data_IF_474622554710
#
_entry.id   IF_474622554710
#
_cell.length_a   1.000
_cell.length_b   1.000
_cell.length_c   1.000
_cell.angle_alpha   90.00
_cell.angle_beta   90.00
_cell.angle_gamma   90.00
#
_symmetry.space_group_name_H-M   'P 1'
#
loop_
_entity.id
_entity.type
_entity.pdbx_description
1 polymer ?
#
# COMPACT_ATOMS: atom_id res chain seq x y z
N UNK A 1 9.77 -7.07 -23.89
CA UNK A 1 8.44 -6.33 -24.35
C UNK A 1 8.71 -4.78 -22.87
N UNK A 2 9.60 -3.77 -23.73
CA UNK A 2 9.50 -2.97 -22.96
C UNK A 2 8.02 -1.88 -22.60
N UNK A 3 8.13 -1.73 -20.95
CA UNK A 3 6.97 -1.50 -20.64
C UNK A 3 6.39 0.09 -21.50
N UNK A 4 5.27 0.29 -21.50
CA UNK A 4 5.10 1.54 -22.11
C UNK A 4 5.17 2.76 -21.32
N UNK A 5 6.17 3.82 -21.40
CA UNK A 5 6.86 4.62 -20.75
C UNK A 5 5.51 6.11 -20.98
N UNK A 6 4.42 5.79 -21.48
CA UNK A 6 3.52 6.88 -22.04
C UNK A 6 2.47 7.71 -20.56
N UNK A 7 3.11 6.88 -19.71
CA UNK A 7 1.74 7.06 -18.61
C UNK A 7 2.38 7.73 -17.41
N UNK A 8 3.51 8.03 -16.68
CA UNK A 8 4.36 8.73 -15.74
C UNK A 8 4.64 10.44 -16.20
N UNK A 9 3.12 10.94 -15.85
CA UNK A 9 3.33 12.32 -16.12
C UNK A 9 3.60 12.92 -14.67
N UNK A 10 4.46 13.13 -14.40
CA UNK A 10 4.50 14.44 -13.49
C UNK A 10 5.84 13.48 -12.33
N UNK A 11 6.11 12.22 -12.72
CA UNK A 11 7.57 11.56 -11.76
C UNK A 11 9.49 12.39 -12.57
N UNK A 12 9.40 13.23 -10.77
CA UNK A 12 10.88 13.64 -10.85
C UNK A 12 11.95 12.07 -11.44
N UNK A 13 12.63 12.02 -12.45
CA UNK A 13 13.77 11.30 -12.62
C UNK A 13 14.69 11.30 -12.02
N UNK A 14 14.92 10.28 -10.66
CA UNK A 14 16.26 9.90 -10.13
C UNK A 14 16.81 8.66 -9.91
N UNK A 15 18.15 8.69 -9.82
CA UNK A 15 19.24 7.46 -9.18
C UNK A 15 18.96 7.48 -7.93
N UNK A 16 18.53 5.72 -7.92
CA UNK A 16 18.52 5.44 -6.32
C UNK A 16 19.24 6.15 -5.08
N UNK A 17 20.33 6.28 -5.57
CA UNK A 17 21.10 7.50 -4.27
C UNK A 17 20.32 8.60 -4.06
N UNK A 18 19.86 9.31 -5.11
CA UNK A 18 19.22 10.61 -4.90
C UNK A 18 17.99 10.29 -4.61
N UNK A 19 17.53 9.34 -5.15
CA UNK A 19 16.05 9.02 -4.12
C UNK A 19 16.00 9.11 -2.59
N UNK A 20 17.67 8.40 -2.40
CA UNK A 20 17.68 7.60 -0.59
C UNK A 20 18.07 9.18 0.05
N UNK A 21 19.12 10.24 -0.86
CA UNK A 21 18.95 11.09 -0.43
C UNK A 21 17.96 12.38 -0.06
N UNK A 22 16.88 12.52 -1.09
CA UNK A 22 15.94 13.26 -0.44
C UNK A 22 14.88 12.53 0.17
N UNK A 23 14.47 11.49 0.64
CA UNK A 23 14.31 11.02 1.73
C UNK A 23 14.61 10.87 2.99
N UNK A 24 16.09 10.89 3.27
CA UNK A 24 16.86 11.35 4.45
C UNK A 24 16.91 12.68 5.05
N UNK A 25 16.46 13.82 3.57
CA UNK A 25 16.91 14.98 3.82
C UNK A 25 15.54 15.69 4.20
N UNK A 26 14.57 15.03 4.21
CA UNK A 26 13.06 15.81 3.94
C UNK A 26 12.50 15.07 4.82
N UNK A 27 11.10 15.30 5.51
CA UNK A 27 10.09 14.86 6.34
C UNK A 27 8.95 14.22 5.22
N UNK A 28 9.01 14.62 3.85
CA UNK A 28 8.16 13.68 2.73
C UNK A 28 7.93 12.15 2.63
N UNK A 29 6.93 11.77 1.87
CA UNK A 29 6.79 10.71 1.54
C UNK A 29 6.73 10.38 0.25
N UNK A 30 7.66 9.63 -0.05
CA UNK A 30 7.67 9.21 -1.37
C UNK A 30 8.24 7.63 -1.74
N UNK A 31 7.71 7.70 -3.25
CA UNK A 31 7.23 6.41 -3.61
C UNK A 31 8.55 6.10 -4.59
N UNK A 32 9.21 5.37 -5.05
CA UNK A 32 10.39 5.48 -5.97
C UNK A 32 10.11 3.48 -6.45
N UNK A 33 9.51 4.22 -8.01
CA UNK A 33 10.07 2.84 -9.12
C UNK A 33 11.19 3.23 -10.34
N UNK A 34 11.72 2.28 -10.54
CA UNK A 34 12.52 2.33 -11.75
C UNK A 34 12.98 3.58 -11.85
N UNK A 35 13.58 4.22 -11.48
CA UNK A 35 13.78 5.66 -11.18
C UNK A 35 13.09 7.08 -11.54
N UNK A 36 11.55 6.42 -11.35
CA UNK A 36 10.42 7.53 -11.08
C UNK A 36 10.44 7.51 -9.15
N UNK A 37 10.39 8.72 -9.29
CA UNK A 37 9.58 9.74 -8.03
C UNK A 37 8.28 9.78 -7.75
N UNK A 38 7.41 9.17 -7.05
CA UNK A 38 6.08 10.39 -6.85
C UNK A 38 5.99 10.26 -5.49
N UNK A 39 5.47 11.50 -5.38
CA UNK A 39 5.45 12.92 -3.64
C UNK A 39 4.06 12.09 -3.76
N UNK A 40 3.90 11.46 -2.42
CA UNK A 40 2.65 10.90 -1.34
C UNK A 40 2.54 12.11 -0.60
N UNK A 41 3.17 12.75 0.19
CA UNK A 41 3.29 13.78 0.96
C UNK A 41 4.34 14.37 0.80
N UNK A 42 3.97 15.86 0.96
CA UNK A 42 4.96 17.02 0.57
C UNK A 42 5.63 17.04 1.96
N UNK A 43 7.43 17.43 2.02
CA UNK A 43 7.58 17.35 3.22
C UNK A 43 7.12 19.06 3.81
N UNK A 44 7.03 19.22 5.19
CA UNK A 44 6.94 19.98 6.05
C UNK A 44 7.67 21.82 5.58
N UNK A 45 8.62 22.10 5.40
CA UNK A 45 9.13 23.10 4.46
C UNK A 45 8.49 23.33 3.33
N UNK A 46 7.64 22.28 2.86
CA UNK A 46 6.89 22.62 1.67
C UNK A 46 5.73 24.22 1.27
N UNK A 47 5.14 24.25 2.69
CA UNK A 47 4.45 24.76 3.00
C UNK A 47 4.55 25.81 2.57
N UNK A 48 4.74 27.01 1.54
CA UNK A 48 4.61 28.13 1.56
C UNK A 48 3.37 28.37 1.21
N UNK A 49 2.72 29.18 1.35
CA UNK A 49 1.45 29.59 1.50
C UNK A 49 0.31 29.90 0.34
N UNK A 50 1.34 29.66 -0.61
CA UNK A 50 1.03 30.08 -2.19
C UNK A 50 0.94 29.15 -2.97
N UNK A 51 1.70 27.26 -2.40
CA UNK A 51 1.72 26.27 -2.99
C UNK A 51 0.50 25.28 -2.08
N UNK A 52 -0.68 25.53 -2.17
CA UNK A 52 -1.79 25.09 -2.51
C UNK A 52 -1.97 24.03 -3.45
N UNK A 53 -0.84 23.13 -3.47
CA UNK A 53 -0.74 22.08 -4.43
C UNK A 53 -2.23 21.17 -3.86
N UNK A 54 -2.52 20.78 -5.41
CA UNK A 54 -4.10 19.93 -5.20
C UNK A 54 -3.15 18.74 -4.58
N UNK A 55 -3.05 18.60 -3.09
CA UNK A 55 -2.67 17.23 -2.68
C UNK A 55 -3.96 16.46 -2.87
N UNK A 56 -3.82 14.98 -3.40
CA UNK A 56 -4.34 14.35 -3.51
C UNK A 56 -4.65 13.58 -1.96
N UNK A 57 -5.17 14.14 -1.40
CA UNK A 57 -5.36 13.52 -0.13
C UNK A 57 -6.29 12.73 -0.39
N UNK A 58 -5.88 11.47 0.54
CA UNK A 58 -6.95 10.75 0.32
C UNK A 58 -8.56 10.98 0.62
N UNK A 59 -9.72 10.38 -0.36
CA UNK A 59 -11.21 11.13 0.44
C UNK A 59 -10.87 10.42 1.78
N UNK A 60 -12.21 10.81 2.15
CA UNK A 60 -12.55 10.63 3.84
C UNK A 60 -12.80 8.81 3.47
N UNK A 61 -13.14 8.67 2.87
CA UNK A 61 -13.66 6.77 2.67
C UNK A 61 -12.01 6.29 2.56
N UNK A 62 -11.37 6.87 1.88
CA UNK A 62 -10.05 5.96 1.49
C UNK A 62 -9.33 5.77 3.32
N UNK A 63 -9.18 7.49 4.00
CA UNK A 63 -8.68 7.76 5.05
C UNK A 63 -9.48 6.38 6.57
N UNK A 64 -10.92 6.81 6.05
CA UNK A 64 -11.56 5.53 7.44
C UNK A 64 -11.67 4.02 6.77
N UNK A 65 -10.98 3.44 5.55
CA UNK A 65 -10.95 2.20 5.92
C UNK A 65 -9.52 1.69 5.98
N UNK A 66 -8.47 2.95 5.82
CA UNK A 66 -6.80 2.71 6.07
C UNK A 66 -7.00 2.36 7.37
N UNK A 67 -7.39 3.57 8.32
CA UNK A 67 -7.78 3.08 9.94
C UNK A 67 -8.47 2.07 10.44
N UNK A 68 -9.67 1.49 9.52
CA UNK A 68 -10.65 0.37 10.20
C UNK A 68 -9.56 -0.83 9.75
N UNK A 69 -8.96 -0.97 8.63
CA UNK A 69 -8.45 -2.29 8.32
C UNK A 69 -7.04 -2.00 9.17
N UNK A 70 -6.26 -1.18 9.31
CA UNK A 70 -5.25 -1.53 10.63
C UNK A 70 -5.40 -1.77 11.61
N UNK A 71 -6.77 -1.36 12.66
CA UNK A 71 -6.97 -1.19 13.65
C UNK A 71 -7.90 -2.46 13.76
N UNK A 72 -8.89 -3.41 12.59
CA UNK A 72 -9.07 -4.44 12.51
C UNK A 72 -7.58 -5.67 12.34
N UNK A 73 -7.04 -5.51 11.79
CA UNK A 73 -5.58 -6.27 11.70
C UNK A 73 -4.88 -6.43 13.27
N UNK A 74 -4.21 -5.36 14.01
CA UNK A 74 -4.14 -4.70 15.12
C UNK A 74 -4.52 -6.01 16.03
N UNK A 75 -5.60 -5.79 15.93
CA UNK A 75 -6.86 -6.66 17.06
C UNK A 75 -6.64 -7.99 16.98
N UNK A 76 -6.81 -8.22 15.64
CA UNK A 76 -6.77 -9.77 15.00
C UNK A 76 -5.39 -10.21 15.44
N UNK A 77 -4.54 -9.68 15.26
CA UNK A 77 -2.87 -9.77 15.45
C UNK A 77 -2.31 -10.09 16.72
N UNK A 78 -3.00 -9.25 18.10
CA UNK A 78 -2.13 -9.29 18.88
C UNK A 78 -1.92 -10.17 20.08
N UNK A 79 -2.48 -11.43 20.09
CA UNK A 79 -1.71 -12.78 20.57
C UNK A 79 -0.72 -12.97 19.38
N UNK A 80 -0.61 -12.73 18.61
CA UNK A 80 0.60 -13.38 17.50
C UNK A 80 1.89 -13.18 17.12
N UNK A 81 2.74 -13.15 16.50
CA UNK A 81 3.61 -12.66 16.12
C UNK A 81 3.92 -11.89 15.17
N UNK A 82 2.74 -11.51 14.34
CA UNK A 82 2.76 -10.55 13.56
C UNK A 82 2.18 -9.05 13.37
N UNK A 83 2.71 -8.18 12.99
CA UNK A 83 2.17 -6.97 13.39
C UNK A 83 1.38 -6.38 11.90
N UNK A 84 0.62 -5.31 12.28
CA UNK A 84 0.41 -4.48 10.85
C UNK A 84 1.02 -3.38 11.17
N UNK A 85 1.20 -2.54 10.19
CA UNK A 85 1.66 -1.58 9.76
C UNK A 85 1.27 -0.39 9.03
N UNK A 86 0.88 0.68 9.49
CA UNK A 86 0.75 1.90 8.14
C UNK A 86 1.61 2.23 7.37
N UNK A 87 1.03 3.20 6.02
CA UNK A 87 1.60 4.09 5.17
C UNK A 87 2.95 4.43 5.46
N UNK A 88 3.10 5.21 6.83
CA UNK A 88 3.93 5.34 7.66
C UNK A 88 5.62 4.77 7.21
N UNK A 89 5.30 3.22 7.33
CA UNK A 89 6.64 2.39 7.14
C UNK A 89 6.77 2.09 5.24
N UNK A 90 8.38 2.49 4.99
CA UNK A 90 8.55 2.05 4.26
C UNK A 90 9.12 0.44 3.94
N UNK A 91 8.36 0.61 2.55
CA UNK A 91 8.81 -1.07 2.04
C UNK A 91 9.64 -1.12 1.08
N UNK A 92 10.95 -1.81 0.99
CA UNK A 92 11.53 -1.76 -0.10
C UNK A 92 11.42 -3.25 -0.66
N UNK A 93 11.70 -3.41 -2.00
CA UNK A 93 10.90 -4.78 -2.80
C UNK A 93 12.61 -5.74 -3.14
N UNK A 94 12.80 -6.37 -2.17
CA UNK A 94 14.22 -7.27 -2.43
C UNK A 94 15.66 -6.48 -3.27
N UNK A 95 16.16 -7.11 -3.81
CA UNK A 95 16.99 -6.22 -5.02
C UNK A 95 16.67 -5.18 -5.74
N UNK A 96 15.32 -5.19 -5.77
CA UNK A 96 14.71 -4.00 -7.37
C UNK A 96 14.92 -2.88 -6.57
N UNK A 97 14.88 -1.75 -7.29
CA UNK A 97 15.12 -0.53 -7.04
C UNK A 97 13.45 0.03 -6.88
N UNK A 98 12.93 -0.57 -5.94
CA UNK A 98 11.56 0.40 -5.63
C UNK A 98 11.37 0.51 -4.24
N UNK A 99 10.52 1.35 -3.95
CA UNK A 99 9.85 1.79 -2.34
C UNK A 99 8.90 2.63 -2.76
N UNK A 100 8.33 1.43 -1.83
CA UNK A 100 6.69 1.69 -1.85
C UNK A 100 6.03 2.04 -0.31
N UNK A 101 5.05 2.94 0.20
CA UNK A 101 4.15 2.70 1.07
C UNK A 101 2.95 2.66 0.95
N UNK A 102 2.96 0.85 0.89
CA UNK A 102 1.40 0.45 1.05
C UNK A 102 0.67 0.73 1.90
N UNK A 103 -0.89 1.36 1.86
CA UNK A 103 -2.23 1.51 2.91
C UNK A 103 -1.50 0.74 4.03
N UNK A 104 -1.36 -0.38 3.86
CA UNK A 104 -1.65 -1.08 5.44
C UNK A 104 -0.75 -2.49 5.10
N UNK A 105 -0.03 -2.75 5.19
CA UNK A 105 0.84 -4.08 5.55
C UNK A 105 1.17 -5.16 6.50
N UNK A 106 1.27 -6.48 6.34
CA UNK A 106 1.80 -7.18 8.24
C UNK A 106 3.23 -7.94 7.46
N UNK A 107 3.84 -7.91 8.41
CA UNK A 107 4.33 -8.71 8.51
C UNK A 107 4.82 -9.24 10.13
N UNK A 108 5.54 -10.63 9.98
CA UNK A 108 5.51 -11.74 11.04
C UNK A 108 6.71 -11.91 11.23
N UNK A 109 8.14 -11.27 11.04
CA UNK A 109 9.49 -11.19 11.63
C UNK A 109 9.58 -9.87 12.41
N UNK A 110 10.49 -10.19 13.27
CA UNK A 110 11.04 -8.50 13.98
C UNK A 110 11.44 -7.77 13.29
N UNK A 111 10.93 -6.56 13.22
CA UNK A 111 11.88 -5.84 12.56
C UNK A 111 12.19 -4.24 13.78
N UNK A 112 13.10 -3.90 13.31
CA UNK A 112 13.98 -2.19 13.65
C UNK A 112 13.64 -1.10 12.38
N UNK A 113 14.00 -0.03 13.14
CA UNK A 113 13.91 0.83 11.84
C UNK A 113 12.24 1.48 11.54
N UNK A 114 12.73 2.07 10.50
CA UNK A 114 11.73 2.79 9.19
C UNK A 114 11.12 1.34 8.10
N UNK A 115 12.53 1.08 7.49
CA UNK A 115 12.19 0.33 6.41
C UNK A 115 11.62 -1.18 6.86
N UNK A 116 10.47 -1.47 5.96
CA UNK A 116 10.09 -3.11 5.75
C UNK A 116 10.73 -4.08 4.69
N UNK A 117 11.24 -5.05 4.86
CA UNK A 117 11.75 -5.85 3.55
C UNK A 117 10.99 -7.18 2.78
N UNK A 118 10.05 -7.41 4.10
CA UNK A 118 9.86 -9.06 4.07
C UNK A 118 7.94 -8.95 4.76
N UNK A 119 7.02 -7.61 4.14
CA UNK A 119 6.25 -8.00 4.10
C UNK A 119 5.12 -9.46 4.15
N UNK A 120 4.19 -9.86 4.81
CA UNK A 120 3.16 -11.40 4.72
C UNK A 120 2.18 -11.07 3.57
N UNK A 121 1.21 -9.34 3.92
CA UNK A 121 0.60 -9.27 3.42
C UNK A 121 0.47 -7.89 3.03
N UNK A 122 0.31 -7.44 1.89
CA UNK A 122 0.24 -6.23 1.27
C UNK A 122 -1.15 -5.40 1.24
N UNK A 123 -1.90 -4.51 1.53
CA UNK A 123 -3.19 -4.21 0.95
C UNK A 123 -2.67 -2.78 0.37
N UNK A 124 -3.39 -2.62 -0.44
CA UNK A 124 -3.98 -1.01 -1.18
C UNK A 124 -5.17 -0.61 -1.33
N UNK A 125 -5.28 0.40 -0.41
CA UNK A 125 -7.18 1.16 -0.75
C UNK A 125 -7.20 1.84 -1.80
N UNK A 126 -7.54 1.68 -2.61
CA UNK A 126 -8.15 2.14 -4.47
C UNK A 126 -8.41 3.47 -4.24
N UNK A 127 -7.89 4.28 -5.21
CA UNK A 127 -8.69 5.55 -5.20
C UNK A 127 -8.61 6.24 -6.79
N UNK A 128 -9.27 7.10 -7.03
CA UNK A 128 -9.19 6.95 -8.86
C UNK A 128 -7.32 7.78 -9.55
N UNK A 129 -6.77 8.43 -8.30
CA UNK A 129 -5.51 8.58 -8.71
C UNK A 129 -4.47 7.31 -8.75
N UNK A 130 -4.49 6.11 -7.76
CA UNK A 130 -3.49 5.36 -7.68
C UNK A 130 -4.05 3.56 -8.25
N UNK A 131 -5.44 4.12 -8.60
CA UNK A 131 -6.00 2.43 -9.36
C UNK A 131 -5.45 1.44 -10.16
N UNK A 132 -4.82 2.52 -11.30
CA UNK A 132 -4.47 1.86 -12.38
C UNK A 132 -2.86 1.11 -12.07
N UNK A 133 -1.98 2.17 -11.06
CA UNK A 133 -0.84 1.65 -10.63
C UNK A 133 -1.09 0.51 -9.55
N UNK A 134 -1.90 0.37 -8.46
CA UNK A 134 -1.95 -0.55 -7.72
C UNK A 134 -2.46 -1.87 -8.17
N UNK A 135 -3.56 -1.88 -8.72
CA UNK A 135 -3.78 -2.93 -9.92
C UNK A 135 -2.86 -3.60 -10.61
N UNK A 136 -2.09 -2.89 -11.32
CA UNK A 136 -1.05 -3.08 -11.93
C UNK A 136 0.54 -3.07 -11.91
N UNK A 137 1.31 -1.92 -11.49
CA UNK A 137 2.42 -2.06 -11.78
C UNK A 137 3.43 -2.03 -10.16
N UNK A 138 2.68 -1.48 -9.42
CA UNK A 138 2.72 -2.17 -7.87
C UNK A 138 2.43 -3.70 -7.05
N UNK A 139 1.18 -3.98 -8.37
CA UNK A 139 0.89 -5.57 -7.92
C UNK A 139 2.09 -6.59 -8.90
N UNK A 140 2.31 -5.99 -9.91
CA UNK A 140 3.62 -7.05 -10.66
C UNK A 140 4.96 -6.82 -9.48
N UNK A 141 5.03 -5.88 -9.36
CA UNK A 141 6.61 -5.62 -8.19
C UNK A 141 6.54 -7.11 -7.10
N UNK A 142 5.25 -5.81 -5.79
CA UNK A 142 5.04 -6.98 -5.04
C UNK A 142 5.18 -8.54 -5.42
N UNK A 143 4.53 -9.47 -5.93
CA UNK A 143 4.48 -10.33 -6.55
C UNK A 143 5.96 -11.35 -6.50
N UNK A 144 7.53 -10.10 -6.46
CA UNK A 144 8.50 -10.65 -6.95
C UNK A 144 9.11 -10.82 -5.92
N UNK A 145 8.52 -10.23 -4.71
CA UNK A 145 8.69 -11.01 -2.79
C UNK A 145 8.53 -12.23 -3.11
N UNK A 146 9.46 -12.68 -2.31
CA UNK A 146 8.89 -14.32 -1.84
C UNK A 146 7.98 -14.08 -0.56
N UNK A 147 8.18 -13.57 0.18
CA UNK A 147 7.99 -12.63 1.57
C UNK A 147 6.24 -12.60 1.37
N UNK A 148 6.03 -11.89 0.26
CA UNK A 148 4.64 -11.54 -0.04
C UNK A 148 3.65 -13.18 -0.34
N UNK A 149 2.54 -13.32 0.74
CA UNK A 149 1.68 -14.10 0.20
C UNK A 149 0.11 -14.01 -0.12
N UNK A 150 0.26 -12.57 0.31
CA UNK A 150 -1.26 -11.97 -0.35
C UNK A 150 -0.94 -10.67 -0.59
N UNK A 151 -1.87 -10.47 -1.80
CA UNK A 151 -1.96 -8.55 -2.19
C UNK A 151 -3.70 -8.59 -2.27
N UNK A 152 -4.25 -7.23 -1.36
CA UNK A 152 -5.70 -7.03 -0.74
C UNK A 152 -5.73 -5.68 -1.72
N UNK A 153 -6.60 -5.79 -2.38
CA UNK A 153 -7.46 -4.10 -2.96
C UNK A 153 -8.57 -4.29 -2.17
N UNK A 154 -8.73 -3.01 -1.70
CA UNK A 154 -10.03 -2.15 -1.42
C UNK A 154 -10.54 -1.14 -1.82
N UNK A 155 -11.42 -1.25 -2.53
CA UNK A 155 -12.29 -0.13 -3.09
C UNK A 155 -12.58 1.26 -2.13
N UNK A 156 -12.49 2.68 -2.18
CA UNK A 156 -12.81 3.51 -1.60
C UNK A 156 -14.10 4.00 -2.30
N UNK A 157 -14.46 4.15 -3.58
CA UNK A 157 -15.51 4.58 -4.11
C UNK A 157 -16.56 3.44 -4.42
N UNK A 158 -16.36 2.33 -4.30
CA UNK A 158 -16.88 1.42 -4.51
C UNK A 158 -17.08 0.10 -3.60
N UNK A 159 -17.98 -0.67 -3.17
CA UNK A 159 -17.61 -1.83 -2.28
C UNK A 159 -16.73 -3.08 -2.93
N UNK A 160 -15.95 -2.75 -3.30
CA UNK A 160 -14.99 -3.86 -3.63
C UNK A 160 -13.33 -5.00 -2.73
N UNK A 161 -13.37 -5.72 -2.47
CA UNK A 161 -12.62 -6.43 -1.72
C UNK A 161 -12.02 -7.70 -3.21
N UNK A 162 -10.54 -7.64 -3.03
CA UNK A 162 -10.42 -8.86 -3.90
C UNK A 162 -8.92 -9.10 -3.11
N UNK A 163 -8.67 -10.50 -3.10
CA UNK A 163 -7.73 -11.13 -2.66
C UNK A 163 -6.92 -11.80 -3.93
N UNK A 164 -5.85 -11.54 -3.81
CA UNK A 164 -4.53 -12.08 -4.49
C UNK A 164 -4.05 -13.24 -3.93
N UNK A 165 -3.96 -14.12 -4.13
CA UNK A 165 -2.49 -15.33 -3.32
C UNK A 165 -1.89 -16.08 -4.02
N UNK A 166 -0.65 -15.82 -3.25
CA UNK A 166 0.38 -16.51 -3.65
C UNK A 166 0.24 -18.51 -4.51
N UNK A 167 -0.47 -18.94 -3.79
CA UNK A 167 -0.30 -20.46 -3.70
C UNK A 167 -1.68 -20.59 -4.48
N UNK A 168 -2.67 -19.43 -4.80
CA UNK A 168 -3.21 -20.07 -5.62
C UNK A 168 -2.92 -18.87 -7.59
N UNK A 169 -2.00 -18.72 -7.48
CA UNK A 169 -0.66 -18.20 -8.70
C UNK A 169 -1.77 -16.67 -8.84
N UNK A 170 -1.17 -16.07 -7.75
CA UNK A 170 -2.22 -15.00 -7.75
C UNK A 170 -3.76 -14.63 -8.42
N UNK A 171 -4.64 -15.93 -8.34
CA UNK A 171 -6.19 -15.64 -9.04
C UNK A 171 -6.42 -14.59 -8.09
N UNK A 172 -7.58 -13.82 -8.30
CA UNK A 172 -8.32 -13.26 -7.70
C UNK A 172 -9.74 -13.66 -7.39
N UNK A 173 -9.62 -13.59 -6.07
CA UNK A 173 -10.87 -13.97 -4.68
C UNK A 173 -11.63 -12.64 -4.84
N UNK A 174 -13.08 -12.43 -5.49
CA UNK A 174 -13.44 -11.36 -5.35
C UNK A 174 -14.39 -11.40 -3.79
N UNK A 175 -14.77 -10.72 -2.87
CA UNK A 175 -15.23 -10.59 -1.77
C UNK A 175 -16.53 -9.84 -2.16
N UNK A 176 -17.63 -10.15 -1.43
CA UNK A 176 -19.05 -9.00 -1.38
C UNK A 176 -19.83 -8.97 -0.05
N UNK A 177 -21.10 -8.23 0.28
CA UNK A 177 -21.60 -8.03 1.33
C UNK A 177 -22.28 -9.48 1.51
N UNK A 178 -22.46 -9.91 3.09
CA UNK A 178 -22.33 -11.16 3.40
C UNK A 178 -21.16 -12.36 3.44
N UNK A 179 -20.17 -11.78 3.13
CA UNK A 179 -18.93 -13.13 2.87
C UNK A 179 -18.14 -12.83 4.09
N UNK A 180 -17.10 -13.94 4.18
CA UNK A 180 -15.85 -13.53 5.10
C UNK A 180 -14.63 -13.65 4.30
N UNK A 181 -14.24 -12.13 4.61
CA UNK A 181 -12.97 -12.27 3.67
C UNK A 181 -11.72 -13.28 4.43
N UNK A 182 -10.86 -13.47 4.08
CA UNK A 182 -10.10 -14.67 4.94
C UNK A 182 -8.55 -14.39 4.39
N UNK A 183 -7.31 -14.07 5.30
CA UNK A 183 -6.15 -13.43 5.18
C UNK A 183 -5.35 -14.77 5.69
N UNK A 184 -5.73 -15.94 4.43
CA UNK A 184 -5.02 -17.24 5.39
C UNK A 184 -3.24 -17.56 5.60
N UNK A 185 -3.05 -16.50 4.67
CA UNK A 185 -1.37 -16.29 5.52
C UNK A 185 -1.23 -15.92 6.69
N UNK A 186 -1.66 -15.32 7.12
CA UNK A 186 -1.71 -14.65 8.50
C UNK A 186 -3.16 -15.34 9.68
N UNK A 187 -4.06 -16.18 9.14
CA UNK A 187 -5.21 -17.06 10.17
C UNK A 187 -6.09 -15.91 10.31
N UNK A 188 -6.18 -14.79 9.76
CA UNK A 188 -7.17 -13.73 10.23
C UNK A 188 -8.56 -13.69 9.15
N UNK A 189 -9.43 -13.75 9.81
CA UNK A 189 -10.55 -14.07 9.18
C UNK A 189 -11.58 -12.60 9.60
N UNK A 190 -12.56 -11.88 9.01
CA UNK A 190 -13.78 -10.74 9.09
C UNK A 190 -14.36 -10.46 7.78
N UNK A 191 -16.17 -10.08 8.45
CA UNK A 191 -16.83 -10.44 7.27
C UNK A 191 -16.27 -8.94 6.26
N UNK A 192 -16.64 -8.92 5.38
CA UNK A 192 -16.58 -8.38 4.32
C UNK A 192 -17.33 -6.99 4.96
N UNK A 193 -18.68 -6.81 5.08
CA UNK A 193 -19.62 -5.59 5.32
C UNK A 193 -18.97 -4.99 7.28
N UNK A 194 -17.79 -5.73 7.47
CA UNK A 194 -17.55 -4.66 8.97
C UNK A 194 -16.47 -3.99 8.10
N UNK A 195 -16.03 -4.11 6.72
CA UNK A 195 -14.86 -3.08 6.65
C UNK A 195 -15.54 -1.97 6.16
N UNK A 196 -16.66 -2.29 5.51
CA UNK A 196 -17.16 -1.08 4.86
C UNK A 196 -18.07 -0.26 5.68
N UNK A 197 -18.81 -0.94 7.31
CA UNK A 197 -19.51 -0.32 7.90
C UNK A 197 -18.88 1.23 8.48
N UNK A 198 -20.16 1.84 7.85
CA UNK A 198 -20.57 3.32 7.98
C UNK A 198 -19.35 4.40 7.04
N UNK A 199 -19.28 3.63 5.88
CA UNK A 199 -17.97 4.43 5.51
C UNK A 199 -18.46 5.14 4.93
N UNK A 200 -18.62 6.85 4.45
CA UNK A 200 -19.17 7.36 3.71
C UNK A 200 -18.32 7.28 1.88
N UNK A 201 -19.56 6.72 1.49
CA UNK A 201 -19.50 6.24 -0.37
C UNK A 201 -20.40 6.67 -1.13
#
# INVERSE_FOLDING_TARGET
>A
MAADSSQVSDGLYMTEEQYLALDEATDGNYEFYDGYVVMLRPPSSAYDERAIFDMAGGSLAHAALCVRLGGMLDQALADGSCMAYSSDVKLKVGTTRHYFHPDVSVACESHAGNLLTDPVVVIEVLSPATEKRDRGAKFAVYKTLPSVQEYVLIGSEVQELIVYRRESNWRPYHYRSGDLVELTSIGVSFPFDAVYRRIPM
#
